data_IF_843566624622
#
_entry.id   IF_843566624622
#
_cell.length_a   1.000
_cell.length_b   1.000
_cell.length_c   1.000
_cell.angle_alpha   90.00
_cell.angle_beta   90.00
_cell.angle_gamma   90.00
#
_symmetry.space_group_name_H-M   'P 1'
#
loop_
_entity.id
_entity.type
_entity.pdbx_description
1 polymer ?
#
# COMPACT_ATOMS: atom_id res chain seq x y z
N UNK A 1 0.03 5.30 -25.00
CA UNK A 1 0.04 3.93 -24.45
C UNK A 1 1.42 2.74 -25.57
N UNK A 2 2.12 2.06 -24.25
CA UNK A 2 2.90 1.35 -24.83
C UNK A 2 2.42 -0.42 -24.81
N UNK A 3 2.64 -1.03 -25.66
CA UNK A 3 2.26 -2.69 -25.58
C UNK A 3 2.23 -3.14 -24.45
N UNK A 4 2.54 -2.88 -23.22
CA UNK A 4 2.72 -3.01 -21.88
C UNK A 4 1.67 -2.76 -20.68
N UNK A 5 1.08 -1.85 -20.96
CA UNK A 5 -0.49 -1.06 -20.43
C UNK A 5 0.76 0.22 -20.08
N UNK A 6 -0.15 0.92 -19.43
CA UNK A 6 -0.03 2.75 -18.75
C UNK A 6 1.27 2.47 -17.82
N UNK A 7 1.88 3.59 -17.62
CA UNK A 7 3.10 3.56 -17.29
C UNK A 7 2.84 5.06 -16.36
N UNK A 8 3.52 4.62 -15.30
CA UNK A 8 3.11 6.26 -13.91
C UNK A 8 4.90 6.77 -14.43
N UNK A 9 4.64 8.25 -14.99
CA UNK A 9 5.68 8.88 -14.95
C UNK A 9 5.64 9.82 -13.88
N UNK A 10 6.76 9.61 -12.69
CA UNK A 10 6.74 10.10 -11.16
C UNK A 10 7.43 11.81 -11.91
N UNK A 11 7.98 12.13 -12.49
CA UNK A 11 8.28 13.26 -12.70
C UNK A 11 7.64 14.37 -14.06
N UNK A 12 6.21 13.56 -13.55
CA UNK A 12 5.48 14.33 -14.74
C UNK A 12 4.31 14.88 -13.80
N UNK A 13 4.38 14.26 -12.12
CA UNK A 13 3.22 14.60 -11.32
C UNK A 13 3.55 15.71 -10.62
N UNK A 14 2.27 16.32 -10.74
CA UNK A 14 1.93 17.42 -9.20
C UNK A 14 2.48 16.69 -8.13
N UNK A 15 1.48 15.97 -7.78
CA UNK A 15 1.31 15.02 -6.61
C UNK A 15 1.99 13.74 -6.81
N UNK A 16 2.56 13.03 -6.47
CA UNK A 16 1.99 11.42 -6.57
C UNK A 16 1.91 10.88 -4.74
N UNK A 17 1.36 9.75 -4.50
CA UNK A 17 0.72 8.72 -3.70
C UNK A 17 2.08 7.69 -3.90
N UNK A 18 3.03 7.06 -2.26
CA UNK A 18 3.44 5.77 -2.43
C UNK A 18 2.54 5.54 -1.24
N UNK A 19 1.63 4.59 -1.92
CA UNK A 19 0.22 3.87 -1.00
C UNK A 19 0.92 2.70 -0.05
N UNK A 20 0.89 2.36 1.50
CA UNK A 20 1.17 1.00 1.78
C UNK A 20 0.00 0.81 2.86
N UNK A 21 -1.12 0.20 2.09
CA UNK A 21 -2.17 -0.39 2.74
C UNK A 21 -3.14 0.82 2.85
N UNK A 22 -2.82 1.20 4.75
CA UNK A 22 -3.63 1.87 5.05
C UNK A 22 -3.16 3.10 5.24
N UNK A 23 -1.42 3.25 4.84
CA UNK A 23 -0.74 4.82 5.02
C UNK A 23 -0.37 5.00 3.82
N UNK A 24 -0.45 6.44 3.21
CA UNK A 24 0.34 6.86 2.02
C UNK A 24 0.52 7.92 2.30
N UNK A 25 2.31 7.87 1.79
CA UNK A 25 3.27 9.07 1.80
C UNK A 25 2.45 9.70 0.24
N UNK A 26 2.74 11.21 0.40
CA UNK A 26 2.18 11.86 -0.73
C UNK A 26 3.50 13.03 -0.71
N UNK A 27 3.97 13.18 -1.97
CA UNK A 27 4.69 13.87 -2.29
C UNK A 27 4.41 15.13 -3.15
N UNK A 28 4.45 15.99 -3.15
CA UNK A 28 3.95 17.20 -3.79
C UNK A 28 5.11 18.03 -4.23
N UNK A 29 4.81 18.21 -5.65
CA UNK A 29 5.90 19.02 -6.16
C UNK A 29 6.12 20.30 -5.81
N UNK A 30 5.45 20.89 -6.16
CA UNK A 30 5.49 22.36 -5.58
C UNK A 30 4.93 23.11 -3.98
N UNK A 31 5.62 23.58 -3.44
CA UNK A 31 5.13 23.65 -2.25
C UNK A 31 3.63 24.28 -1.80
N UNK A 32 3.48 25.61 -2.96
CA UNK A 32 2.18 26.14 -2.96
C UNK A 32 1.42 25.59 -3.22
N UNK A 33 1.59 24.23 -3.64
CA UNK A 33 0.42 22.92 -3.84
C UNK A 33 -0.22 21.94 -2.70
N UNK A 34 0.30 22.12 -1.89
CA UNK A 34 0.43 21.73 -0.32
C UNK A 34 -0.90 21.15 0.08
N UNK A 35 -1.69 22.57 0.32
CA UNK A 35 -2.85 22.62 0.94
C UNK A 35 -4.15 22.57 -0.15
N UNK A 36 -3.86 22.64 -1.64
CA UNK A 36 -5.09 22.40 -2.52
C UNK A 36 -4.79 20.86 -2.66
N UNK A 37 -3.73 20.07 -2.63
CA UNK A 37 -3.55 18.22 -2.94
C UNK A 37 -4.18 17.71 -1.56
N UNK A 38 -4.08 18.19 -0.07
CA UNK A 38 -4.78 17.97 1.12
C UNK A 38 -6.01 18.41 1.07
N UNK A 39 -6.71 18.83 0.61
CA UNK A 39 -8.20 19.35 0.45
C UNK A 39 -8.63 18.42 -0.63
N UNK A 40 -8.12 18.28 -2.19
CA UNK A 40 -8.81 17.24 -2.48
C UNK A 40 -8.65 15.56 -1.81
N UNK A 41 -7.56 15.28 -0.86
CA UNK A 41 -7.14 13.89 -0.73
C UNK A 41 -8.50 13.67 0.73
N UNK A 42 -8.89 14.87 1.74
CA UNK A 42 -9.61 14.85 2.40
C UNK A 42 -11.12 14.64 1.62
N UNK A 43 -11.43 15.00 0.76
CA UNK A 43 -12.73 14.82 -0.09
C UNK A 43 -12.74 13.33 -0.71
N UNK A 44 -11.99 12.56 -0.22
CA UNK A 44 -11.92 10.52 -1.40
C UNK A 44 -12.40 10.36 -0.21
N UNK A 45 -13.49 9.48 -0.47
CA UNK A 45 -14.24 8.45 0.21
C UNK A 45 -13.10 7.59 0.51
N UNK A 46 -12.74 7.10 2.02
CA UNK A 46 -12.30 6.17 2.51
C UNK A 46 -10.79 7.02 3.39
N UNK A 47 -10.65 7.82 3.29
CA UNK A 47 -9.73 9.01 3.82
C UNK A 47 -10.16 9.34 5.02
N UNK A 48 -9.45 8.84 6.17
CA UNK A 48 -9.92 9.32 7.47
C UNK A 48 -8.92 10.54 8.40
N UNK A 49 -7.96 10.92 6.81
CA UNK A 49 -7.01 11.93 7.86
C UNK A 49 -6.48 11.87 6.58
N UNK A 50 -5.40 13.44 6.84
CA UNK A 50 -4.30 13.81 6.03
C UNK A 50 -4.02 14.95 7.34
N UNK A 51 -2.41 14.65 7.12
CA UNK A 51 -1.52 15.01 8.59
C UNK A 51 -0.29 15.39 7.62
N UNK A 52 0.34 16.39 8.60
CA UNK A 52 1.69 16.49 8.46
C UNK A 52 2.62 14.96 9.11
N UNK A 53 3.76 14.68 8.22
CA UNK A 53 4.43 13.51 8.92
C UNK A 53 5.46 13.78 10.54
N UNK A 54 5.16 15.01 10.96
CA UNK A 54 6.11 15.73 12.05
C UNK A 54 4.64 15.25 13.26
N UNK A 55 3.74 15.47 13.13
CA UNK A 55 2.22 14.67 13.88
C UNK A 55 1.98 13.51 13.89
N UNK A 56 2.65 12.35 13.28
CA UNK A 56 2.85 11.54 13.28
C UNK A 56 4.02 10.53 13.79
N UNK A 57 5.21 11.70 14.47
CA UNK A 57 6.57 11.39 14.50
C UNK A 57 6.86 10.44 13.75
N UNK A 58 6.79 10.65 12.14
CA UNK A 58 7.49 10.17 10.51
C UNK A 58 8.24 11.97 9.87
N UNK A 59 8.61 12.62 10.64
CA UNK A 59 9.05 13.56 10.28
C UNK A 59 11.04 12.83 9.40
N UNK A 60 11.17 12.40 9.07
CA UNK A 60 12.44 11.76 8.59
C UNK A 60 11.90 12.62 6.79
N UNK A 61 13.24 12.83 5.55
CA UNK A 61 12.84 12.97 4.53
C UNK A 61 12.92 12.67 3.49
N UNK A 62 12.24 10.81 4.04
CA UNK A 62 11.29 9.90 2.73
C UNK A 62 10.06 9.94 3.01
N UNK A 63 9.28 11.21 4.24
CA UNK A 63 7.96 10.74 4.40
C UNK A 63 7.23 11.54 3.43
N UNK A 64 7.67 12.75 2.62
CA UNK A 64 6.72 13.51 1.68
C UNK A 64 6.69 14.44 2.70
N UNK A 65 5.45 15.53 2.06
CA UNK A 65 5.03 16.43 2.44
C UNK A 65 3.72 16.40 3.15
N UNK A 66 3.09 15.10 3.05
CA UNK A 66 1.52 14.95 3.88
C UNK A 66 1.49 13.19 4.07
N UNK A 67 0.91 12.79 4.88
CA UNK A 67 0.59 11.81 5.25
C UNK A 67 -0.90 11.26 5.19
N UNK A 68 -1.40 10.60 4.29
CA UNK A 68 -2.88 10.21 4.41
C UNK A 68 -3.37 8.65 5.30
N UNK A 69 -3.94 8.95 5.99
CA UNK A 69 -4.36 7.36 6.52
C UNK A 69 -6.09 6.86 6.16
N UNK A 70 -5.98 5.66 5.64
CA UNK A 70 -7.44 5.12 5.76
C UNK A 70 -8.57 5.17 6.59
N UNK A 71 -9.62 4.92 6.44
CA UNK A 71 -10.80 4.81 7.08
C UNK A 71 -10.03 3.37 7.93
N UNK A 72 -11.02 2.55 8.79
CA UNK A 72 -10.59 1.78 9.49
C UNK A 72 -11.03 -0.07 8.22
N UNK A 73 -12.17 0.09 7.27
CA UNK A 73 -12.52 -0.92 6.61
C UNK A 73 -12.11 0.14 5.09
N UNK A 74 -10.98 0.72 4.51
CA UNK A 74 -10.16 0.89 3.95
C UNK A 74 -9.15 1.15 3.70
N UNK A 75 -8.67 0.83 2.44
CA UNK A 75 -7.27 1.00 2.00
C UNK A 75 -6.83 1.95 0.60
N UNK A 76 -5.32 1.87 0.13
CA UNK A 76 -5.23 2.80 -1.12
C UNK A 76 -4.31 1.76 -1.63
N UNK A 77 -4.78 1.48 -2.77
CA UNK A 77 -4.34 0.77 -4.02
C UNK A 77 -3.06 1.11 -5.01
N UNK A 78 -2.22 0.92 -5.17
CA UNK A 78 -0.81 1.49 -5.93
C UNK A 78 -1.47 2.02 -7.44
N UNK A 79 -2.49 1.44 -7.90
CA UNK A 79 -2.95 1.43 -8.85
C UNK A 79 -3.18 2.92 -9.69
N UNK A 80 -2.29 3.29 -10.46
CA UNK A 80 -2.37 4.75 -11.36
C UNK A 80 -3.23 4.43 -12.38
N UNK A 81 -3.71 3.89 -12.87
CA UNK A 81 -4.45 3.51 -14.01
C UNK A 81 -5.69 3.94 -13.78
N UNK A 82 -6.73 4.54 -14.60
CA UNK A 82 -8.32 4.62 -14.23
C UNK A 82 -9.02 3.53 -15.01
N UNK A 83 -8.86 2.75 -16.12
CA UNK A 83 -9.07 1.50 -16.87
C UNK A 83 -8.31 0.14 -16.76
N UNK A 84 -9.13 -0.98 -16.09
CA UNK A 84 -8.26 -2.48 -15.79
C UNK A 84 -7.89 -2.51 -17.12
N UNK A 85 -8.56 -2.10 -18.56
CA UNK A 85 -8.22 -2.87 -19.76
C UNK A 85 -6.37 -2.00 -20.14
N UNK A 86 -6.17 -0.59 -19.23
CA UNK A 86 -4.96 0.02 -19.34
C UNK A 86 -3.67 -0.62 -18.54
N UNK A 87 -4.32 -1.89 -17.34
CA UNK A 87 -3.67 -1.80 -16.58
C UNK A 87 -2.23 -2.42 -16.75
N UNK A 88 -1.11 -2.72 -16.44
CA UNK A 88 0.17 -2.75 -16.32
C UNK A 88 -0.14 -4.49 -16.54
N UNK A 89 1.02 -5.22 -17.75
CA UNK A 89 1.04 -6.91 -17.96
C UNK A 89 0.86 -7.37 -16.48
N UNK A 90 1.60 -6.78 -15.59
CA UNK A 90 2.64 -7.13 -13.99
C UNK A 90 1.50 -7.39 -13.52
N UNK A 91 0.26 -6.09 -13.48
CA UNK A 91 -0.37 -6.14 -12.14
C UNK A 91 -1.59 -7.56 -11.86
N UNK A 92 -1.62 -8.20 -12.67
CA UNK A 92 -2.37 -9.70 -12.92
C UNK A 92 -1.53 -10.87 -12.11
N UNK A 93 -0.36 -10.60 -11.94
CA UNK A 93 0.74 -11.22 -11.83
C UNK A 93 1.42 -10.96 -10.12
N UNK A 94 1.80 -12.10 -9.90
CA UNK A 94 2.93 -11.85 -8.76
C UNK A 94 4.16 -11.23 -9.04
N UNK A 95 4.27 -10.06 -8.76
CA UNK A 95 5.86 -9.33 -9.17
C UNK A 95 6.67 -8.30 -9.03
N UNK A 96 6.91 -8.75 -7.78
CA UNK A 96 7.46 -8.12 -6.41
C UNK A 96 8.36 -7.33 -7.12
N UNK A 97 8.89 -7.13 -8.37
CA UNK A 97 10.13 -6.34 -8.49
C UNK A 97 9.78 -5.12 -9.57
N UNK A 98 8.12 -5.16 -10.13
CA UNK A 98 7.48 -4.34 -10.81
C UNK A 98 6.69 -4.02 -10.01
N UNK A 99 5.63 -4.22 -8.99
CA UNK A 99 4.62 -3.63 -8.35
C UNK A 99 5.42 -2.49 -7.61
N UNK A 100 4.58 -1.53 -7.73
CA UNK A 100 5.28 -0.29 -6.36
C UNK A 100 4.52 -0.63 -5.04
N UNK A 101 4.96 -1.68 -4.35
CA UNK A 101 4.69 -1.95 -3.18
C UNK A 101 3.73 -3.62 -2.93
N UNK A 102 3.40 -3.56 -1.83
CA UNK A 102 2.81 -5.06 -1.54
C UNK A 102 1.49 -4.72 -2.01
N UNK A 103 0.98 -5.59 -3.18
CA UNK A 103 -0.73 -5.96 -3.55
C UNK A 103 -1.58 -6.95 -2.75
N UNK A 104 -2.25 -7.22 -1.57
CA UNK A 104 -2.93 -7.23 -0.89
C UNK A 104 -3.84 -8.39 -2.25
N UNK A 105 -4.11 -7.91 -3.13
CA UNK A 105 -5.03 -8.74 -4.41
C UNK A 105 -4.18 -10.00 -4.24
N UNK A 106 -3.21 -10.37 -4.93
CA UNK A 106 -1.88 -11.21 -4.81
C UNK A 106 -2.93 -12.41 -3.62
N UNK A 107 -3.37 -12.34 -2.56
CA UNK A 107 -4.20 -13.65 -1.86
C UNK A 107 -5.31 -14.22 -2.52
N UNK A 108 -5.59 -13.66 -3.26
CA UNK A 108 -6.62 -13.55 -4.52
C UNK A 108 -6.78 -14.44 -5.99
N UNK A 109 -7.64 -15.23 -6.31
CA UNK A 109 -7.29 -15.82 -7.76
C UNK A 109 -8.23 -15.57 -8.77
N UNK A 110 -8.58 -15.18 -9.85
CA UNK A 110 -9.59 -15.05 -10.98
C UNK A 110 -10.15 -16.19 -11.52
N UNK A 111 -9.33 -17.03 -11.51
CA UNK A 111 -9.52 -18.50 -12.27
C UNK A 111 -8.66 -19.66 -11.87
N UNK A 112 -8.99 -20.48 -11.49
CA UNK A 112 -8.72 -22.07 -11.04
C UNK A 112 -8.24 -22.62 -12.22
N UNK A 113 -8.89 -22.43 -13.70
CA UNK A 113 -9.06 -23.02 -14.66
C UNK A 113 -7.98 -22.49 -15.87
N UNK A 114 -7.68 -20.74 -15.28
CA UNK A 114 -6.67 -20.48 -16.22
C UNK A 114 -5.42 -20.97 -15.10
N UNK A 115 -5.42 -20.56 -13.93
CA UNK A 115 -4.17 -21.30 -13.29
C UNK A 115 -3.85 -22.41 -13.86
N UNK A 116 -5.17 -23.27 -14.09
CA UNK A 116 -4.42 -24.82 -14.25
C UNK A 116 -3.77 -24.85 -15.77
N UNK A 117 -4.50 -24.53 -16.83
CA UNK A 117 -3.95 -23.63 -18.04
C UNK A 117 -2.38 -23.31 -18.12
N UNK A 118 -2.64 -22.13 -17.39
CA UNK A 118 -0.64 -21.85 -17.08
C UNK A 118 -0.21 -22.95 -17.00
N UNK A 119 -0.41 -23.58 -15.69
CA UNK A 119 1.14 -24.65 -15.36
C UNK A 119 0.70 -25.84 -16.13
N UNK A 120 0.15 -26.07 -17.07
CA UNK A 120 0.04 -26.87 -18.62
C UNK A 120 0.86 -26.29 -19.59
N UNK A 121 0.96 -25.10 -19.63
CA UNK A 121 1.80 -24.38 -20.35
C UNK A 121 3.22 -24.66 -20.53
N UNK A 122 3.58 -23.76 -18.53
CA UNK A 122 4.60 -24.44 -18.31
C UNK A 122 5.31 -25.45 -18.04
N UNK A 123 4.63 -26.61 -18.23
CA UNK A 123 4.46 -28.19 -17.90
C UNK A 123 5.31 -28.44 -19.38
N UNK A 124 4.65 -28.53 -20.53
CA UNK A 124 5.46 -28.35 -21.73
C UNK A 124 5.95 -27.13 -22.57
N UNK A 125 6.82 -26.61 -21.69
CA UNK A 125 8.15 -26.14 -21.81
C UNK A 125 7.50 -24.43 -22.67
N UNK A 126 6.58 -24.18 -22.29
CA UNK A 126 6.16 -22.71 -23.04
C UNK A 126 6.49 -21.87 -22.14
N UNK A 127 6.66 -20.59 -22.86
CA UNK A 127 6.98 -19.06 -21.87
C UNK A 127 5.43 -18.98 -21.67
N UNK A 128 5.18 -18.53 -20.33
CA UNK A 128 4.33 -18.03 -19.73
C UNK A 128 4.28 -17.42 -18.47
N UNK A 129 3.22 -16.47 -18.50
CA UNK A 129 2.95 -15.50 -17.25
C UNK A 129 1.78 -15.58 -16.36
N UNK A 130 2.09 -15.93 -14.89
CA UNK A 130 0.83 -16.58 -14.21
C UNK A 130 0.39 -15.79 -13.53
N UNK A 131 -0.94 -14.93 -14.78
CA UNK A 131 -1.55 -14.01 -14.77
C UNK A 131 -3.20 -14.20 -13.97
N UNK A 132 -3.25 -14.76 -12.95
CA UNK A 132 -4.35 -14.86 -12.01
C UNK A 132 -4.79 -14.23 -10.95
N UNK A 133 -4.27 -13.13 -10.62
CA UNK A 133 -4.20 -12.19 -9.60
C UNK A 133 -5.53 -11.44 -10.33
N UNK A 134 -6.31 -10.67 -9.74
CA UNK A 134 -7.81 -9.87 -9.67
C UNK A 134 -7.27 -8.53 -9.59
N UNK A 135 -7.95 -7.22 -10.68
CA UNK A 135 -7.44 -6.01 -10.11
C UNK A 135 -8.57 -5.57 -9.12
N UNK A 136 -9.79 -6.43 -8.76
CA UNK A 136 -10.79 -5.64 -7.73
C UNK A 136 -10.01 -5.65 -6.26
N UNK A 137 -9.56 -4.43 -6.09
CA UNK A 137 -9.14 -4.02 -4.80
C UNK A 137 -10.66 -4.25 -3.98
N UNK A 138 -11.79 -4.73 -3.95
CA UNK A 138 -12.78 -4.75 -2.86
C UNK A 138 -12.85 -6.27 -2.51
N UNK A 139 -12.22 -7.12 -3.00
CA UNK A 139 -11.53 -8.19 -2.40
C UNK A 139 -11.08 -8.01 -1.28
N UNK A 140 -9.88 -7.27 -1.09
CA UNK A 140 -9.11 -6.84 0.18
C UNK A 140 -10.48 -6.32 1.31
N UNK A 141 -10.81 -7.10 2.26
CA UNK A 141 -11.57 -5.89 3.12
C UNK A 141 -10.66 -6.35 4.62
N UNK A 142 -9.99 -6.70 4.69
CA UNK A 142 -8.95 -6.32 5.46
C UNK A 142 -8.29 -5.15 5.61
N UNK A 143 -7.66 -4.55 6.84
CA UNK A 143 -7.33 -3.32 6.86
C UNK A 143 -5.90 -3.43 7.68
N UNK A 144 -5.03 -2.87 7.61
CA UNK A 144 -3.61 -3.27 8.60
C UNK A 144 -2.93 -1.63 8.03
N UNK A 145 -2.25 -1.30 9.52
CA UNK A 145 -1.40 -0.42 9.55
C UNK A 145 -1.79 0.93 10.40
N UNK A 146 -2.96 1.05 10.72
CA UNK A 146 -3.28 1.86 11.53
C UNK A 146 -3.11 1.16 13.30
N UNK A 147 -3.13 2.03 14.00
CA UNK A 147 -3.46 2.20 15.39
C UNK A 147 -5.10 1.55 15.93
N UNK A 148 -5.08 0.10 16.24
CA UNK A 148 -6.75 -0.31 16.59
C UNK A 148 -7.32 1.18 17.44
N UNK A 149 -8.65 1.34 17.44
CA UNK A 149 -9.34 2.17 17.64
C UNK A 149 -9.35 1.98 19.28
N UNK A 150 -9.16 0.90 19.52
CA UNK A 150 -9.87 0.33 21.00
C UNK A 150 -7.90 -0.28 21.57
N UNK A 151 -8.01 0.61 22.44
CA UNK A 151 -6.51 0.23 23.12
C UNK A 151 -6.25 -1.74 23.18
N UNK A 152 -7.48 -2.16 24.38
CA UNK A 152 -7.75 -3.74 23.71
C UNK A 152 -7.37 -4.33 23.36
N UNK A 153 -7.71 -3.66 21.83
CA UNK A 153 -7.80 -4.58 20.66
C UNK A 153 -6.14 -4.37 20.12
N UNK A 154 -5.39 -3.64 20.47
CA UNK A 154 -3.75 -3.24 20.26
C UNK A 154 -2.79 -4.51 20.29
N UNK A 155 -1.30 -4.32 20.08
CA UNK A 155 -0.65 -5.11 19.90
C UNK A 155 -0.47 -5.44 21.09
N UNK A 156 0.13 -6.57 21.49
CA UNK A 156 0.25 -7.53 23.22
C UNK A 156 1.59 -7.47 22.92
N UNK A 157 2.17 -7.07 23.88
CA UNK A 157 3.67 -7.34 24.35
C UNK A 157 3.43 -8.45 25.61
N UNK A 158 3.95 -9.94 25.18
CA UNK A 158 4.26 -10.97 26.29
C UNK A 158 5.62 -10.84 26.60
N UNK A 159 6.25 -10.09 27.87
CA UNK A 159 7.67 -10.35 28.29
C UNK A 159 7.82 -9.87 29.48
N UNK A 160 8.91 -10.55 30.63
CA UNK A 160 9.37 -9.86 32.11
C UNK A 160 9.26 -8.83 32.21
N UNK A 161 9.31 -7.95 33.47
CA UNK A 161 8.99 -6.61 33.97
C UNK A 161 8.03 -5.68 33.40
N UNK A 162 8.10 -4.27 33.16
CA UNK A 162 6.97 -3.45 32.87
C UNK A 162 7.45 -2.99 31.23
N UNK A 163 6.57 -3.35 30.04
CA UNK A 163 7.04 -2.79 28.91
C UNK A 163 6.80 -1.36 28.93
N UNK A 164 7.52 -0.77 27.69
CA UNK A 164 7.57 0.43 27.97
C UNK A 164 6.28 0.96 26.86
N UNK A 165 5.55 2.29 27.77
CA UNK A 165 4.18 2.95 27.01
C UNK A 165 4.53 3.47 25.69
N UNK A 166 5.62 3.77 25.55
CA UNK A 166 6.06 4.15 23.97
C UNK A 166 6.78 2.75 23.17
N UNK A 167 6.38 2.78 21.95
CA UNK A 167 7.05 2.10 21.02
C UNK A 167 8.37 2.47 20.69
N UNK A 168 8.74 3.90 20.86
CA UNK A 168 10.25 4.09 20.61
C UNK A 168 11.16 3.68 21.43
N UNK A 169 10.99 3.25 22.32
CA UNK A 169 11.49 2.71 23.83
C UNK A 169 11.47 1.20 23.74
N UNK A 170 11.01 0.49 23.20
CA UNK A 170 11.11 -1.18 22.22
C UNK A 170 12.50 -1.33 22.20
N UNK A 171 13.39 -0.72 21.70
CA UNK A 171 14.34 -1.59 21.12
C UNK A 171 15.44 -1.77 22.74
N UNK A 172 15.20 -0.41 23.32
CA UNK A 172 15.79 -0.49 24.98
C UNK A 172 15.48 -1.46 25.85
N UNK A 173 14.09 -1.70 26.03
CA UNK A 173 13.11 -3.04 26.53
C UNK A 173 14.17 -4.68 26.05
N UNK A 174 13.95 -4.50 24.29
CA UNK A 174 14.59 -5.58 24.24
C UNK A 174 16.19 -5.90 24.63
N UNK A 175 16.82 -4.82 24.66
CA UNK A 175 18.30 -5.40 24.76
C UNK A 175 18.87 -5.41 26.59
N UNK A 176 17.19 -4.98 27.52
CA UNK A 176 17.57 -5.13 28.98
C UNK A 176 17.14 -6.75 29.27
N UNK A 177 17.20 -7.54 28.09
CA UNK A 177 16.39 -8.78 27.93
C UNK A 177 17.46 -9.71 27.60
N UNK A 178 18.49 -9.49 26.84
CA UNK A 178 19.89 -9.99 26.64
C UNK A 178 21.12 -10.04 27.31
#
# INVERSE_FOLDING_TARGET
MGPFGESLLVPDCEAVAVADHQVAHVYVRQPQNIETVAKLLREVPGVAAVTLPGELQMDHPRSGELIVLAEADSWFTYYYWNDDHDAPDFARTVDIHRKPGYDPCELFMTSRLRAAARLLQKKIGMRYKMDVIPLDATLVRGSHGLLASDPDAGPLVIGPGEPPEDMTGFPAYVDSLL
#
